data_IF_247906196043
#
_entry.id   IF_247906196043
#
_cell.length_a   1.000
_cell.length_b   1.000
_cell.length_c   1.000
_cell.angle_alpha   90.00
_cell.angle_beta   90.00
_cell.angle_gamma   90.00
#
_symmetry.space_group_name_H-M   'P 1'
#
loop_
_entity.id
_entity.type
_entity.pdbx_description
1 polymer ?
#
# COMPACT_ATOMS: atom_id res chain seq x y z
N UNK A 1 -14.19 -14.35 2.79
CA UNK A 1 -13.57 -13.39 3.95
C UNK A 1 -12.53 -14.24 4.75
N UNK A 2 -11.35 -14.29 4.38
CA UNK A 2 -10.04 -14.46 5.01
C UNK A 2 -9.81 -13.67 5.97
N UNK A 3 -9.71 -14.00 7.67
CA UNK A 3 -9.62 -13.12 9.13
C UNK A 3 -8.44 -12.98 8.72
N UNK A 4 -7.07 -13.37 8.35
CA UNK A 4 -5.89 -13.15 8.49
C UNK A 4 -5.14 -13.60 6.75
N UNK A 5 -4.47 -12.57 6.54
CA UNK A 5 -2.86 -13.07 5.53
C UNK A 5 -1.91 -13.24 6.04
N UNK A 6 -1.65 -14.60 5.83
CA UNK A 6 -0.22 -15.14 6.19
C UNK A 6 0.68 -15.29 4.35
N UNK A 7 1.42 -13.72 4.87
CA UNK A 7 2.00 -13.94 3.46
C UNK A 7 3.90 -13.87 3.34
N UNK A 8 4.36 -14.29 2.50
CA UNK A 8 5.46 -15.11 2.86
C UNK A 8 6.61 -14.15 2.68
N UNK A 9 7.29 -13.60 3.13
CA UNK A 9 8.27 -12.54 2.65
C UNK A 9 8.88 -12.51 1.18
N UNK A 10 8.36 -10.76 1.11
CA UNK A 10 9.00 -10.46 -0.47
C UNK A 10 7.45 -10.64 -1.57
N UNK A 11 6.48 -11.20 -1.02
CA UNK A 11 5.40 -11.50 -1.71
C UNK A 11 4.84 -9.99 -1.41
N UNK A 12 3.87 -9.79 -2.69
CA UNK A 12 2.97 -8.81 -2.25
C UNK A 12 1.67 -8.71 -1.87
N UNK A 13 1.33 -7.92 -1.19
CA UNK A 13 0.11 -7.76 -0.38
C UNK A 13 -0.94 -7.52 -1.50
N UNK A 14 -2.04 -8.39 -1.63
CA UNK A 14 -3.32 -7.91 -2.19
C UNK A 14 -4.21 -7.34 -1.25
N UNK A 15 -4.71 -6.71 -2.03
CA UNK A 15 -5.90 -5.90 -1.30
C UNK A 15 -6.82 -6.26 -2.09
N UNK A 16 -8.16 -7.12 -1.66
CA UNK A 16 -8.71 -8.02 -2.72
C UNK A 16 -10.08 -7.28 -2.52
N UNK A 17 -10.31 -6.43 -1.30
CA UNK A 17 -11.83 -5.57 -1.41
C UNK A 17 -11.59 -4.44 -1.89
N UNK A 18 -12.12 -3.63 -2.94
CA UNK A 18 -11.54 -2.52 -3.23
C UNK A 18 -13.21 -1.75 -3.21
N UNK A 19 -13.02 -0.66 -2.63
CA UNK A 19 -13.63 0.73 -1.85
C UNK A 19 -13.60 0.97 -3.62
N UNK A 20 -12.54 1.87 -3.66
CA UNK A 20 -12.73 3.12 -5.08
C UNK A 20 -11.54 2.67 -5.89
N UNK A 21 -11.63 2.40 -6.78
CA UNK A 21 -10.39 2.21 -8.03
C UNK A 21 -10.72 3.14 -9.24
N UNK A 22 -11.33 4.28 -8.94
CA UNK A 22 -11.17 5.54 -10.44
C UNK A 22 -9.98 5.56 -11.20
N UNK A 23 -10.28 5.30 -12.50
CA UNK A 23 -8.80 5.16 -13.61
C UNK A 23 -8.30 3.34 -13.56
N UNK A 24 -9.26 2.57 -12.52
CA UNK A 24 -8.96 1.54 -13.01
C UNK A 24 -7.22 1.33 -12.41
N UNK A 25 -6.17 1.80 -11.87
CA UNK A 25 -4.57 1.93 -11.82
C UNK A 25 -4.67 0.69 -10.72
N UNK A 26 -5.66 0.35 -9.81
CA UNK A 26 -4.95 -0.68 -8.96
C UNK A 26 -5.38 -2.00 -9.25
N UNK A 27 -4.81 -2.51 -9.46
CA UNK A 27 -5.13 -4.43 -10.28
C UNK A 27 -5.32 -5.48 -9.13
N UNK A 28 -6.12 -5.21 -8.71
CA UNK A 28 -6.70 -6.24 -7.10
C UNK A 28 -6.13 -7.93 -7.62
N UNK A 29 -5.76 -8.53 -8.88
CA UNK A 29 -5.36 -9.76 -8.76
C UNK A 29 -4.20 -9.55 -8.52
N UNK A 30 -3.47 -8.81 -8.22
CA UNK A 30 -1.87 -8.75 -7.89
C UNK A 30 -1.67 -8.40 -7.10
N UNK A 31 -2.33 -6.91 -6.53
CA UNK A 31 -2.29 -6.08 -5.87
C UNK A 31 -1.50 -5.10 -5.75
N UNK A 32 -1.07 -4.71 -7.44
CA UNK A 32 -0.31 -3.67 -7.49
C UNK A 32 -0.86 -2.48 -8.68
N UNK A 33 -0.78 -0.73 -7.89
CA UNK A 33 -1.17 0.27 -8.26
C UNK A 33 0.33 0.52 -9.40
N UNK A 34 -0.55 0.63 -10.93
CA UNK A 34 0.20 1.03 -11.75
C UNK A 34 -0.02 2.32 -12.49
N UNK A 35 1.42 3.28 -12.18
CA UNK A 35 0.79 4.74 -12.00
C UNK A 35 0.46 5.45 -13.72
N UNK A 36 -0.90 6.10 -14.01
CA UNK A 36 -1.10 6.64 -15.07
C UNK A 36 -1.00 7.87 -16.04
N UNK A 37 -0.26 8.35 -15.03
CA UNK A 37 0.40 9.59 -15.35
C UNK A 37 1.66 10.15 -15.17
N UNK A 38 2.26 11.03 -15.09
CA UNK A 38 3.41 11.59 -14.82
C UNK A 38 3.40 12.75 -13.37
N UNK A 39 3.72 12.73 -12.40
CA UNK A 39 3.10 13.33 -11.00
C UNK A 39 3.41 13.48 -9.94
N UNK A 40 2.84 14.14 -8.91
CA UNK A 40 2.85 13.75 -7.40
C UNK A 40 2.09 12.83 -6.94
N UNK A 41 1.69 12.02 -6.12
CA UNK A 41 1.37 10.89 -5.71
C UNK A 41 1.18 10.94 -4.19
N UNK A 42 0.35 10.76 -3.61
CA UNK A 42 0.38 10.68 -2.22
C UNK A 42 -0.37 8.77 -1.99
N UNK A 43 0.49 8.31 -1.15
CA UNK A 43 -0.07 7.09 -0.50
C UNK A 43 -0.03 6.88 1.09
N UNK A 44 -1.35 5.63 1.05
CA UNK A 44 -1.20 5.65 2.92
C UNK A 44 -1.07 4.59 3.41
N UNK A 45 -0.95 4.16 4.52
CA UNK A 45 -0.62 2.79 4.52
C UNK A 45 -1.26 2.71 6.22
N UNK A 46 -2.03 2.09 6.74
CA UNK A 46 -2.62 1.65 7.77
C UNK A 46 -2.81 0.16 7.76
N UNK A 47 -1.68 -0.36 8.90
CA UNK A 47 -1.56 -1.95 9.22
C UNK A 47 -2.06 -1.96 10.69
N UNK A 48 -2.90 -3.37 10.56
CA UNK A 48 -3.12 -3.87 12.30
C UNK A 48 -2.73 -5.13 12.71
N UNK A 49 -2.00 -5.63 13.05
CA UNK A 49 -1.36 -6.87 13.72
C UNK A 49 -2.56 -7.06 15.22
N UNK A 50 -2.42 -8.30 15.44
CA UNK A 50 -2.87 -9.06 16.37
C UNK A 50 -1.84 -9.22 17.61
N UNK A 51 -2.36 -9.27 19.07
CA UNK A 51 -1.61 -9.82 20.34
C UNK A 51 -0.71 -11.20 19.59
N UNK A 52 0.78 -10.69 20.19
CA UNK A 52 1.37 -11.99 20.37
C UNK A 52 1.97 -11.70 18.29
N UNK A 53 1.52 -11.19 17.60
CA UNK A 53 2.19 -10.95 16.36
C UNK A 53 2.51 -9.46 15.63
N UNK A 54 4.04 -9.59 15.26
CA UNK A 54 4.39 -8.53 14.48
C UNK A 54 4.02 -8.29 13.07
N UNK A 55 3.55 -7.48 12.63
CA UNK A 55 3.81 -6.41 11.35
C UNK A 55 4.37 -5.41 11.03
N UNK A 56 5.03 -5.68 9.48
CA UNK A 56 5.76 -4.89 8.75
C UNK A 56 5.36 -4.68 7.76
N UNK A 57 4.95 -3.78 6.80
CA UNK A 57 4.74 -3.47 5.45
C UNK A 57 5.26 -2.18 5.02
N UNK A 58 5.83 -2.73 3.86
CA UNK A 58 6.70 -1.81 3.20
C UNK A 58 5.99 -1.02 2.17
N UNK A 59 5.83 0.07 1.81
CA UNK A 59 5.27 0.55 0.36
C UNK A 59 6.66 0.61 -0.71
N UNK A 60 6.29 -0.43 -1.27
CA UNK A 60 7.82 0.01 -2.95
C UNK A 60 7.25 0.38 -4.08
N UNK A 61 8.17 0.91 -4.74
CA UNK A 61 8.45 1.75 -5.96
C UNK A 61 9.11 0.57 -7.15
N UNK A 62 8.67 0.16 -7.91
CA UNK A 62 9.42 -0.62 -8.55
C UNK A 62 9.15 0.76 -10.64
N UNK A 63 10.29 1.21 -10.68
CA UNK A 63 10.70 2.19 -12.08
C UNK A 63 10.31 1.47 -12.80
N UNK A 64 9.47 1.50 -14.19
CA UNK A 64 9.23 1.32 -15.00
C UNK A 64 10.43 1.18 -16.42
N UNK A 65 11.51 2.18 -16.26
CA UNK A 65 12.79 2.26 -17.08
C UNK A 65 13.81 1.58 -16.24
N UNK A 66 13.54 1.09 -15.21
CA UNK A 66 14.75 0.05 -13.94
C UNK A 66 13.97 -0.82 -13.43
N UNK A 67 13.71 -1.55 -14.51
CA UNK A 67 13.08 -3.05 -13.37
C UNK A 67 14.10 -3.72 -12.54
N UNK A 68 15.25 -3.16 -12.78
CA UNK A 68 16.61 -3.83 -11.60
C UNK A 68 16.57 -3.06 -10.51
N UNK A 69 15.87 -2.23 -10.24
CA UNK A 69 16.05 -1.25 -9.22
C UNK A 69 14.32 -0.89 -8.47
N UNK A 70 14.36 -1.76 -7.53
CA UNK A 70 13.39 -1.41 -6.30
C UNK A 70 13.69 -0.30 -5.32
N UNK A 71 12.81 0.27 -4.83
CA UNK A 71 12.90 1.24 -3.93
C UNK A 71 12.04 1.59 -2.64
N UNK A 72 12.32 1.52 -1.40
CA UNK A 72 11.51 0.88 -0.56
C UNK A 72 11.12 2.74 -0.37
N UNK A 73 9.96 3.13 -0.25
CA UNK A 73 9.50 4.47 -0.15
C UNK A 73 8.80 4.83 1.74
N UNK A 74 8.38 4.08 2.32
CA UNK A 74 8.06 4.03 3.84
C UNK A 74 7.60 2.59 3.92
N UNK A 75 7.69 2.46 5.38
CA UNK A 75 7.87 1.59 6.20
C UNK A 75 6.86 1.73 7.57
N UNK A 76 5.60 0.94 7.96
CA UNK A 76 4.79 0.43 9.43
C UNK A 76 5.49 -0.70 9.80
N UNK A 77 5.42 -0.30 11.41
CA UNK A 77 6.01 -1.48 12.13
C UNK A 77 4.72 -1.37 13.45
N UNK A 78 4.19 -2.71 13.29
CA UNK A 78 3.41 -2.80 14.75
C UNK A 78 4.02 -4.42 15.32
N UNK A 79 4.09 -4.32 16.79
CA UNK A 79 4.92 -5.22 17.93
C UNK A 79 3.48 -5.49 18.96
N UNK A 80 2.55 -5.97 18.65
CA UNK A 80 2.05 -6.92 19.33
C UNK A 80 2.18 -7.75 20.12
N UNK A 81 3.71 -8.16 20.42
CA UNK A 81 4.37 -8.54 21.59
C UNK A 81 5.22 -7.65 22.26
N UNK A 82 4.41 -6.85 22.58
CA UNK A 82 5.43 -5.89 24.21
C UNK A 82 5.84 -6.05 25.15
N UNK A 83 6.94 -7.00 24.94
CA UNK A 83 7.53 -7.39 26.57
C UNK A 83 6.40 -8.84 26.92
N UNK A 84 5.87 -9.06 28.32
CA UNK A 84 4.92 -10.15 28.73
C UNK A 84 3.47 -9.26 28.42
N UNK A 85 3.62 -8.56 27.87
CA UNK A 85 1.76 -8.00 27.41
C UNK A 85 1.56 -8.05 25.91
N UNK A 86 -0.30 -8.82 25.70
CA UNK A 86 -0.35 -8.97 24.59
C UNK A 86 -0.93 -7.52 24.39
N UNK A 87 -0.52 -7.08 22.87
CA UNK A 87 -1.96 -5.95 22.17
C UNK A 87 -2.38 -6.45 21.10
N UNK A 88 -3.46 -5.34 20.72
CA UNK A 88 -3.34 -5.22 19.36
C UNK A 88 -2.85 -4.40 19.07
N UNK A 89 -2.07 -3.86 17.83
CA UNK A 89 -1.72 -2.93 17.37
C UNK A 89 -1.82 -2.40 16.18
N UNK A 90 -2.11 -0.94 15.75
CA UNK A 90 -2.15 -0.43 14.33
C UNK A 90 -0.96 0.38 14.51
N UNK A 91 -0.39 0.18 12.92
CA UNK A 91 0.79 1.38 12.80
C UNK A 91 0.35 2.38 11.20
N UNK A 92 1.04 3.12 11.03
CA UNK A 92 0.52 3.88 9.47
C UNK A 92 1.43 4.79 9.38
N UNK A 93 1.79 4.93 8.29
CA UNK A 93 2.54 5.30 7.19
C UNK A 93 2.11 6.39 6.44
N UNK A 94 2.55 7.54 5.59
CA UNK A 94 2.25 7.86 4.38
C UNK A 94 3.63 8.44 3.59
N UNK A 95 3.53 8.84 2.19
CA UNK A 95 4.58 8.81 1.29
C UNK A 95 3.76 9.57 0.52
N UNK A 96 4.61 11.03 -0.10
CA UNK A 96 4.49 11.79 -1.07
C UNK A 96 5.43 11.28 -1.94
N UNK A 97 5.70 10.94 -3.29
CA UNK A 97 6.59 10.22 -3.77
C UNK A 97 5.78 10.87 -5.50
N UNK A 98 7.12 11.59 -6.17
CA UNK A 98 6.95 11.74 -7.96
C UNK A 98 7.71 9.89 -8.45
N UNK A 99 5.80 10.13 -9.44
CA UNK A 99 6.30 8.64 -10.68
C UNK A 99 5.66 8.77 -11.48
N UNK A 100 6.74 8.22 -12.31
CA UNK A 100 6.19 8.59 -13.91
C UNK A 100 5.50 7.44 -14.16
N UNK A 101 4.41 7.49 -15.35
CA UNK A 101 3.69 6.52 -15.96
C UNK A 101 4.39 5.30 -16.07
N UNK A 102 3.46 4.17 -15.94
CA UNK A 102 4.03 2.75 -15.95
C UNK A 102 4.88 2.37 -14.57
N UNK A 103 5.27 3.60 -13.61
CA UNK A 103 5.84 2.80 -12.81
C UNK A 103 4.91 2.08 -11.76
N UNK A 104 5.56 0.87 -10.92
CA UNK A 104 4.43 0.57 -10.30
C UNK A 104 4.76 0.31 -9.02
N UNK A 105 3.65 0.30 -7.93
CA UNK A 105 3.55 0.82 -6.58
C UNK A 105 2.77 -0.33 -5.98
N UNK A 106 3.06 -0.89 -5.00
CA UNK A 106 2.92 -1.99 -4.16
C UNK A 106 3.25 -2.32 -2.89
N UNK A 107 2.70 -2.97 -2.04
CA UNK A 107 2.77 -3.18 -0.61
C UNK A 107 3.93 -4.60 -0.70
N UNK A 108 4.88 -4.78 0.80
CA UNK A 108 5.47 -6.46 0.67
C UNK A 108 5.24 -6.12 1.90
N UNK A 109 5.36 -7.41 2.19
CA UNK A 109 5.91 -7.65 3.63
C UNK A 109 7.57 -8.29 3.79
N UNK A 110 8.56 -7.58 4.12
CA UNK A 110 9.95 -8.09 4.49
C UNK A 110 10.04 -9.53 4.93
N UNK A 111 9.44 -10.17 5.71
CA UNK A 111 9.44 -11.25 6.69
C UNK A 111 7.95 -12.40 6.72
N UNK A 112 8.12 -13.58 6.98
CA UNK A 112 7.04 -14.03 7.09
C UNK A 112 6.34 -13.26 8.66
N UNK A 113 4.74 -13.12 8.10
CA UNK A 113 3.95 -12.33 8.97
C UNK A 113 2.94 -12.36 8.76
N UNK A 114 2.08 -12.08 9.53
CA UNK A 114 0.19 -12.23 10.13
C UNK A 114 0.23 -10.84 9.96
N UNK A 115 -0.64 -10.40 8.97
CA UNK A 115 -1.21 -9.29 9.28
C UNK A 115 -2.90 -9.25 9.70
N UNK A 116 -3.83 -8.61 10.23
CA UNK A 116 -5.01 -8.50 10.74
C UNK A 116 -5.58 -8.19 9.61
N UNK A 117 -6.33 -8.88 9.07
CA UNK A 117 -7.39 -8.81 7.86
C UNK A 117 -9.04 -8.02 8.89
N UNK A 118 -9.85 -7.94 8.10
CA UNK A 118 -11.21 -7.23 8.27
C UNK A 118 -11.00 -5.57 8.80
N UNK A 119 -11.41 -5.24 7.42
CA UNK A 119 -11.54 -3.85 7.68
C UNK A 119 -10.40 -2.82 8.17
N UNK A 120 -9.41 -3.31 8.97
CA UNK A 120 -8.00 -2.32 9.84
C UNK A 120 -7.16 -2.47 9.31
N UNK A 121 -6.50 -3.25 8.08
CA UNK A 121 -5.52 -2.86 7.23
C UNK A 121 -5.50 -2.31 5.59
N UNK A 122 -5.79 -0.91 5.32
CA UNK A 122 -5.80 -0.21 4.57
C UNK A 122 -4.71 0.15 3.73
N UNK A 123 -5.15 0.57 2.53
CA UNK A 123 -3.74 1.06 1.62
C UNK A 123 -4.51 1.77 0.44
N UNK A 124 -4.22 3.10 0.32
CA UNK A 124 -4.69 4.10 -0.71
C UNK A 124 -3.65 4.83 -0.86
N UNK A 125 -4.06 5.57 -2.15
CA UNK A 125 -3.30 6.27 -2.92
C UNK A 125 -4.06 6.87 -3.84
N UNK A 126 -3.95 8.49 -4.44
CA UNK A 126 -4.07 9.01 -5.43
C UNK A 126 -2.98 10.66 -5.83
N UNK A 127 -3.68 10.59 -7.20
CA UNK A 127 -2.56 11.38 -7.62
C UNK A 127 -2.81 13.30 -7.04
N UNK A 128 -1.73 13.51 -6.71
CA UNK A 128 -2.08 15.30 -6.19
C UNK A 128 -2.08 16.18 -7.25
N UNK A 129 -1.37 15.73 -8.30
CA UNK A 129 -0.63 17.18 -9.47
C UNK A 129 -0.02 16.33 -10.52
N UNK A 130 -0.65 16.54 -11.31
CA UNK A 130 -0.33 16.05 -12.79
C UNK A 130 1.19 16.79 -13.29
N UNK A 131 1.77 16.05 -14.08
CA UNK A 131 2.64 17.54 -15.13
C UNK A 131 2.21 17.69 -16.58
N UNK A 132 1.43 16.92 -16.60
CA UNK A 132 0.25 17.84 -17.81
C UNK A 132 -0.71 18.75 -17.47
N UNK A 133 0.17 19.94 -18.64
CA UNK A 133 -0.82 20.86 -18.65
C UNK A 133 -1.73 21.13 -19.30
N UNK A 134 -3.05 20.72 -18.62
CA UNK A 134 -4.13 21.37 -19.05
C UNK A 134 -5.05 20.19 -19.24
N UNK A 135 -6.33 19.84 -18.82
CA UNK A 135 -7.34 18.93 -18.58
C UNK A 135 -7.40 17.98 -17.05
N UNK A 136 -6.91 18.45 -16.10
CA UNK A 136 -7.86 17.92 -15.06
C UNK A 136 -8.87 18.50 -14.02
N UNK A 137 -10.18 17.27 -14.36
CA UNK A 137 -11.55 17.34 -14.04
C UNK A 137 -11.57 17.02 -12.65
N UNK A 138 -11.75 17.71 -11.59
CA UNK A 138 -11.72 17.55 -10.34
C UNK A 138 -12.17 16.14 -9.73
N UNK A 139 -12.64 15.35 -10.28
CA UNK A 139 -13.35 13.70 -10.39
C UNK A 139 -11.85 12.39 -9.91
N UNK A 140 -10.91 12.83 -10.40
CA UNK A 140 -9.80 12.34 -10.09
C UNK A 140 -9.11 12.25 -9.06
N UNK A 141 -9.08 12.92 -7.80
CA UNK A 141 -8.81 12.83 -6.66
C UNK A 141 -9.00 11.97 -5.52
N UNK A 142 -9.92 11.19 -5.16
CA UNK A 142 -9.97 10.52 -3.86
C UNK A 142 -9.90 9.00 -4.77
N UNK A 143 -9.11 8.32 -3.48
CA UNK A 143 -9.02 6.43 -3.90
C UNK A 143 -8.66 6.37 -2.34
N UNK A 144 -9.85 5.64 -1.36
CA UNK A 144 -9.59 5.06 -0.33
C UNK A 144 -9.85 3.59 -0.31
N UNK A 145 -9.22 2.37 -0.09
CA UNK A 145 -9.30 1.52 0.00
C UNK A 145 -9.31 1.16 1.74
N UNK A 146 -9.99 0.12 1.55
CA UNK A 146 -10.00 -0.84 3.10
C UNK A 146 -9.94 -1.99 2.50
N UNK A 147 -9.54 -3.23 3.55
CA UNK A 147 -8.97 -4.38 3.35
C UNK A 147 -10.79 -5.40 2.87
#
# INVERSE_FOLDING_TARGET
MTQYLAIRSGQIVVFDQVLANYGKSYRQSVGVFVTPYNGLYQFHMHIHTRKSFIAEVTLRVKRKMNTQSMQDIVRTWADGKTGNIEYEMGSSNSAIVYLEKGDMVYCVLPKNQVLSGLQFTSFSGYLMKTDEKNDMNSKDRFQTFLP
#
